data_IF_519555346754
#
_entry.id   IF_519555346754
#
_cell.length_a   1.000
_cell.length_b   1.000
_cell.length_c   1.000
_cell.angle_alpha   90.00
_cell.angle_beta   90.00
_cell.angle_gamma   90.00
#
_symmetry.space_group_name_H-M   'P 1'
#
loop_
_entity.id
_entity.type
_entity.pdbx_description
1 polymer ?
#
# COMPACT_ATOMS: atom_id res chain seq x y z
N UNK A 1 -3.21 24.39 -12.28
CA UNK A 1 -3.63 23.45 -12.23
C UNK A 1 -3.66 22.76 -11.35
N UNK A 2 -4.59 22.74 -10.16
CA UNK A 2 -3.89 22.24 -8.71
C UNK A 2 -4.10 20.87 -8.55
N UNK A 3 -2.88 19.78 -8.48
CA UNK A 3 -3.52 18.48 -7.77
C UNK A 3 -4.07 18.41 -6.57
N UNK A 4 -5.12 17.67 -6.52
CA UNK A 4 -5.78 17.18 -4.94
C UNK A 4 -5.42 16.05 -4.31
N UNK A 5 -5.40 15.99 -3.11
CA UNK A 5 -5.48 14.69 -2.95
C UNK A 5 -6.52 14.23 -1.76
N UNK A 6 -7.32 13.18 -2.25
CA UNK A 6 -8.62 13.02 -1.69
C UNK A 6 -8.59 12.44 -0.45
N UNK A 7 -8.65 13.46 0.57
CA UNK A 7 -9.28 12.89 1.81
C UNK A 7 -9.33 14.11 2.58
N UNK A 8 -10.03 15.64 1.85
CA UNK A 8 -10.25 16.59 2.85
C UNK A 8 -11.66 15.99 3.95
N UNK A 9 -11.12 16.78 5.45
CA UNK A 9 -12.53 16.20 6.06
C UNK A 9 -12.87 18.06 5.92
N UNK A 10 -14.40 17.91 5.22
CA UNK A 10 -14.80 18.73 4.92
C UNK A 10 -15.89 19.34 5.94
N UNK A 11 -16.04 20.59 6.19
CA UNK A 11 -16.94 21.29 7.12
C UNK A 11 -18.53 21.15 6.63
N UNK A 12 -19.46 22.02 7.42
CA UNK A 12 -21.12 22.00 6.60
C UNK A 12 -20.86 22.89 6.03
N UNK A 13 -19.80 24.03 5.59
CA UNK A 13 -20.05 24.26 4.35
C UNK A 13 -19.56 24.04 3.00
N UNK A 14 -18.45 23.21 3.01
CA UNK A 14 -17.76 22.22 2.63
C UNK A 14 -16.07 23.24 1.93
N UNK A 15 -15.73 23.36 3.05
CA UNK A 15 -14.36 23.43 3.12
C UNK A 15 -13.13 23.01 4.04
N UNK A 16 -12.15 22.87 3.46
CA UNK A 16 -11.08 21.86 3.94
C UNK A 16 -10.96 22.30 5.13
N UNK A 17 -11.52 21.44 6.42
CA UNK A 17 -10.72 21.87 8.08
C UNK A 17 -9.77 20.93 7.94
N UNK A 18 -9.46 19.53 7.14
CA UNK A 18 -8.20 19.22 7.65
C UNK A 18 -7.82 18.56 6.06
N UNK A 19 -6.27 18.82 6.06
CA UNK A 19 -5.33 17.83 4.80
C UNK A 19 -5.08 16.20 5.53
N UNK A 20 -5.14 15.31 5.15
CA UNK A 20 -4.62 14.24 5.82
C UNK A 20 -2.99 14.29 4.97
N UNK A 21 -2.35 14.67 5.73
CA UNK A 21 -0.76 14.29 5.79
C UNK A 21 -0.41 13.23 6.68
N UNK A 22 0.11 12.19 5.80
CA UNK A 22 1.16 11.22 6.32
C UNK A 22 1.99 11.34 7.07
N UNK A 23 1.83 10.30 8.39
CA UNK A 23 3.15 10.79 9.27
C UNK A 23 3.95 9.21 9.24
N UNK A 24 5.23 9.88 8.75
CA UNK A 24 6.08 8.65 9.00
C UNK A 24 6.29 8.38 10.46
N UNK A 25 5.73 6.94 10.91
CA UNK A 25 6.22 6.96 12.36
C UNK A 25 7.16 6.22 12.35
N UNK A 26 7.74 5.16 11.60
CA UNK A 26 9.29 4.46 11.75
C UNK A 26 9.88 4.34 10.06
N UNK A 27 10.62 4.45 9.85
CA UNK A 27 11.99 4.08 8.97
C UNK A 27 13.17 3.33 9.34
N UNK A 28 12.85 2.09 8.90
CA UNK A 28 13.25 0.75 8.71
C UNK A 28 14.67 1.13 8.31
N UNK A 29 14.95 1.67 7.65
CA UNK A 29 16.16 1.64 6.36
C UNK A 29 16.85 2.73 7.34
N UNK A 30 16.65 3.36 8.37
CA UNK A 30 17.60 4.29 9.37
C UNK A 30 17.08 3.78 11.10
N UNK A 31 16.12 2.98 10.93
CA UNK A 31 16.61 2.74 12.72
C UNK A 31 15.96 1.17 12.50
N UNK A 32 16.93 0.19 11.80
CA UNK A 32 16.33 -1.06 11.80
C UNK A 32 16.29 -2.33 12.90
N UNK A 33 15.05 -1.69 13.92
CA UNK A 33 15.03 -2.28 14.93
C UNK A 33 13.46 -3.33 15.11
N UNK A 34 12.92 -4.28 14.74
CA UNK A 34 11.75 -4.53 15.01
C UNK A 34 11.51 -5.22 16.47
N UNK A 35 10.18 -4.97 16.96
CA UNK A 35 9.70 -5.49 18.28
C UNK A 35 9.53 -7.48 17.95
N UNK A 36 10.35 -8.40 18.54
CA UNK A 36 10.41 -9.35 18.52
C UNK A 36 8.49 -9.89 19.06
N UNK A 37 8.23 -10.00 18.43
CA UNK A 37 6.24 -10.80 19.03
C UNK A 37 5.90 -12.27 19.01
N UNK A 38 5.43 -11.93 20.04
CA UNK A 38 4.66 -13.35 20.69
C UNK A 38 3.62 -14.15 19.24
N UNK A 39 3.61 -15.31 20.01
CA UNK A 39 2.08 -16.16 18.59
C UNK A 39 0.87 -15.05 18.69
N UNK A 40 0.71 -14.70 20.05
CA UNK A 40 -0.54 -13.27 19.72
C UNK A 40 -0.40 -11.79 19.06
N UNK A 41 0.78 -11.79 18.74
CA UNK A 41 1.24 -10.56 18.00
C UNK A 41 1.56 -9.43 19.72
N UNK A 42 1.87 -10.28 20.43
CA UNK A 42 2.29 -9.31 21.83
C UNK A 42 4.10 -9.14 21.39
N UNK A 43 4.66 -7.92 21.82
CA UNK A 43 5.82 -7.82 22.25
C UNK A 43 6.61 -8.45 23.24
N UNK A 44 7.38 -9.86 22.86
CA UNK A 44 8.07 -10.31 23.82
C UNK A 44 8.87 -8.83 24.83
N UNK A 45 8.92 -9.03 25.60
CA UNK A 45 9.82 -8.39 26.65
C UNK A 45 11.68 -9.20 27.18
N UNK A 46 12.11 -8.06 27.79
CA UNK A 46 13.30 -7.99 28.42
C UNK A 46 13.47 -7.33 29.34
N UNK A 47 14.29 -7.37 30.09
CA UNK A 47 14.67 -6.25 31.59
C UNK A 47 16.15 -5.38 31.16
N UNK A 48 15.66 -4.36 30.90
CA UNK A 48 17.01 -3.15 30.58
C UNK A 48 17.77 -3.09 32.27
N UNK A 49 18.93 -2.47 31.60
CA UNK A 49 19.92 -2.07 33.33
C UNK A 49 19.53 -1.56 34.35
N UNK A 50 17.99 -0.92 34.58
CA UNK A 50 17.86 -0.12 35.71
C UNK A 50 16.73 -1.54 36.08
N UNK A 51 16.00 -2.35 35.60
CA UNK A 51 14.98 -2.84 36.03
C UNK A 51 14.13 -3.00 35.03
N UNK A 52 13.96 -2.12 34.63
CA UNK A 52 12.52 -2.27 33.59
C UNK A 52 11.90 -3.00 32.28
N UNK A 53 11.22 -3.46 32.40
CA UNK A 53 10.52 -4.04 31.38
C UNK A 53 10.29 -3.57 30.22
N UNK A 54 11.16 -3.71 29.08
CA UNK A 54 11.25 -3.35 27.60
C UNK A 54 10.95 -3.89 26.29
N UNK A 55 10.63 -3.84 25.50
CA UNK A 55 10.39 -4.63 24.40
C UNK A 55 11.70 -5.26 23.97
N UNK A 56 11.21 -6.69 23.79
CA UNK A 56 12.84 -7.34 22.93
C UNK A 56 12.42 -6.34 21.47
N UNK A 57 14.06 -6.69 20.88
CA UNK A 57 14.35 -5.83 19.59
C UNK A 57 15.22 -6.89 19.12
N UNK A 58 15.05 -7.26 17.64
CA UNK A 58 15.81 -7.74 16.73
C UNK A 58 16.34 -6.60 15.81
N UNK A 59 17.30 -6.81 15.29
CA UNK A 59 17.90 -5.92 14.22
C UNK A 59 17.17 -6.67 12.41
N UNK A 60 16.86 -6.02 11.71
CA UNK A 60 16.68 -6.22 10.23
C UNK A 60 17.85 -5.63 9.65
N UNK A 61 18.23 -6.98 8.89
CA UNK A 61 19.26 -6.97 8.30
C UNK A 61 18.82 -6.23 6.95
N UNK A 62 19.64 -5.58 5.86
CA UNK A 62 19.62 -4.50 5.10
C UNK A 62 19.30 -5.65 3.50
N UNK A 63 19.63 -6.80 3.66
CA UNK A 63 19.28 -7.52 2.53
C UNK A 63 17.69 -8.59 2.83
N UNK A 64 17.35 -8.15 3.90
CA UNK A 64 15.79 -8.75 4.31
C UNK A 64 14.91 -7.56 3.20
N UNK A 65 15.30 -6.05 3.60
CA UNK A 65 14.32 -4.96 2.93
C UNK A 65 14.45 -5.25 1.00
N UNK A 66 15.93 -5.01 0.89
CA UNK A 66 16.20 -5.95 -0.51
C UNK A 66 15.41 -7.18 -0.95
N UNK A 67 15.64 -8.22 -0.03
CA UNK A 67 14.41 -9.05 -0.82
C UNK A 67 13.08 -9.11 -0.81
N UNK A 68 12.41 -8.34 0.09
CA UNK A 68 11.09 -7.72 -0.12
C UNK A 68 10.93 -7.01 -1.23
N UNK A 69 11.61 -6.13 -1.71
CA UNK A 69 11.45 -5.29 -2.91
C UNK A 69 12.06 -6.18 -3.84
N UNK A 70 12.46 -6.84 -4.11
CA UNK A 70 12.66 -8.09 -5.08
C UNK A 70 11.28 -8.52 -5.06
N UNK A 71 10.41 -9.55 -4.42
CA UNK A 71 9.77 -9.99 -4.01
C UNK A 71 8.33 -9.16 -4.65
N UNK A 72 8.24 -7.92 -4.38
CA UNK A 72 7.01 -7.18 -4.72
C UNK A 72 7.57 -6.84 -6.71
N UNK A 73 8.66 -6.58 -6.75
CA UNK A 73 9.14 -6.53 -8.07
C UNK A 73 8.06 -8.02 -8.80
N UNK A 74 8.66 -8.91 -8.43
CA UNK A 74 8.45 -10.22 -9.17
C UNK A 74 6.62 -10.66 -8.95
N UNK A 75 5.85 -9.99 -8.31
CA UNK A 75 4.61 -10.12 -8.13
C UNK A 75 4.07 -9.23 -9.52
N UNK A 76 4.80 -8.26 -10.05
CA UNK A 76 4.58 -7.21 -11.42
C UNK A 76 5.29 -7.70 -12.62
N UNK A 77 6.48 -8.68 -12.33
CA UNK A 77 7.24 -8.95 -13.38
C UNK A 77 7.14 -10.17 -14.23
N UNK A 78 6.14 -11.43 -13.12
CA UNK A 78 6.34 -12.40 -13.84
C UNK A 78 5.65 -13.28 -12.63
N UNK A 79 4.22 -12.89 -11.65
CA UNK A 79 3.06 -12.98 -10.94
C UNK A 79 1.96 -12.53 -10.96
N UNK A 80 1.21 -12.51 -9.86
CA UNK A 80 -0.23 -12.31 -10.32
C UNK A 80 -0.60 -10.60 -10.71
N UNK A 81 0.60 -9.99 -10.71
CA UNK A 81 0.20 -8.66 -11.26
C UNK A 81 0.80 -8.20 -12.94
N UNK A 82 1.54 -9.92 -13.28
CA UNK A 82 1.89 -9.48 -14.76
C UNK A 82 1.27 -9.19 -16.10
N UNK A 83 0.09 -9.40 -15.93
CA UNK A 83 -1.01 -9.43 -17.39
C UNK A 83 -1.55 -7.65 -17.21
N UNK A 84 -1.46 -7.39 -15.95
CA UNK A 84 -2.22 -5.60 -16.09
C UNK A 84 -1.22 -4.80 -16.02
N UNK A 85 -0.14 -5.23 -15.63
CA UNK A 85 0.65 -4.50 -15.58
C UNK A 85 2.07 -4.42 -16.72
N UNK A 86 1.86 -5.60 -17.54
CA UNK A 86 2.66 -5.48 -18.97
C UNK A 86 3.16 -4.42 -19.87
N UNK A 87 2.02 -3.55 -20.06
CA UNK A 87 1.72 -2.18 -21.04
C UNK A 87 2.38 -0.85 -20.45
N UNK A 88 2.70 -1.38 -19.23
CA UNK A 88 3.07 -0.05 -18.20
C UNK A 88 4.90 0.60 -18.66
N UNK A 89 5.06 1.04 -18.91
CA UNK A 89 6.59 1.32 -19.44
C UNK A 89 7.75 1.66 -18.08
N UNK A 90 6.92 1.97 -17.01
CA UNK A 90 7.64 2.31 -15.93
C UNK A 90 7.60 0.79 -14.94
N UNK A 91 9.14 0.92 -14.47
CA UNK A 91 9.22 -0.12 -13.66
C UNK A 91 8.30 -0.13 -12.40
N UNK A 92 7.23 -0.96 -12.03
CA UNK A 92 6.38 -0.58 -10.73
C UNK A 92 6.61 -2.74 -9.88
N UNK A 93 6.78 -1.80 -8.73
CA UNK A 93 6.61 -3.37 -7.72
C UNK A 93 5.30 -2.97 -6.58
N UNK A 94 4.86 -4.16 -6.47
CA UNK A 94 3.52 -4.45 -5.94
C UNK A 94 3.16 -5.75 -4.83
N UNK A 95 1.47 -5.53 -4.44
CA UNK A 95 1.08 -6.50 -4.07
C UNK A 95 -0.40 -6.65 -3.95
N UNK A 96 -0.95 -8.05 -4.58
CA UNK A 96 -2.29 -7.79 -4.67
C UNK A 96 -2.66 -8.70 -3.50
N UNK A 97 -3.94 -8.71 -3.14
CA UNK A 97 -4.64 -8.92 -1.49
C UNK A 97 -6.36 -9.14 -2.16
N UNK A 98 -6.68 -10.10 -1.94
CA UNK A 98 -8.20 -11.01 -1.84
C UNK A 98 -8.38 -10.97 -0.61
N UNK A 99 -9.40 -10.34 0.23
CA UNK A 99 -9.51 -10.86 1.29
C UNK A 99 -11.24 -10.50 1.46
N UNK A 100 -11.50 -12.20 2.29
CA UNK A 100 -12.99 -12.92 2.20
C UNK A 100 -13.63 -12.15 3.75
N UNK A 101 -14.74 -11.95 3.41
CA UNK A 101 -15.43 -11.05 4.36
C UNK A 101 -16.99 -11.48 4.46
N UNK A 102 -17.35 -11.12 5.53
CA UNK A 102 -19.26 -11.38 5.91
C UNK A 102 -19.52 -10.51 6.85
N UNK A 103 -19.58 -8.84 7.16
CA UNK A 103 -20.39 -8.37 7.32
C UNK A 103 -21.84 -8.11 7.27
N UNK A 104 -22.60 -7.29 8.18
CA UNK A 104 -23.90 -7.33 8.13
C UNK A 104 -24.30 -6.82 6.91
N UNK A 105 -24.09 -5.53 5.97
CA UNK A 105 -24.51 -5.42 4.53
C UNK A 105 -24.24 -6.58 3.53
N UNK A 106 -23.38 -7.43 3.93
CA UNK A 106 -23.62 -8.85 2.80
C UNK A 106 -24.21 -9.74 3.47
N UNK A 107 -24.58 -9.78 4.64
CA UNK A 107 -25.19 -11.12 5.21
C UNK A 107 -27.11 -10.76 4.61
N UNK A 108 -27.39 -9.18 4.63
CA UNK A 108 -28.59 -8.36 4.15
C UNK A 108 -29.07 -8.89 3.01
N UNK A 109 -27.71 -8.99 2.00
CA UNK A 109 -28.01 -9.10 0.64
C UNK A 109 -27.68 -10.72 0.00
N UNK A 110 -27.84 -11.68 1.08
CA UNK A 110 -28.11 -12.75 1.24
C UNK A 110 -26.28 -13.67 0.65
N UNK A 111 -25.05 -12.63 0.64
CA UNK A 111 -24.04 -12.93 -0.18
C UNK A 111 -22.98 -14.21 1.05
N UNK A 112 -23.44 -14.23 1.77
CA UNK A 112 -22.65 -14.76 2.70
C UNK A 112 -22.83 -16.31 2.77
N UNK A 113 -22.18 -17.42 1.40
CA UNK A 113 -22.42 -18.50 1.55
C UNK A 113 -21.09 -19.19 1.85
N UNK A 114 -21.32 -19.47 3.08
CA UNK A 114 -20.05 -20.32 3.50
C UNK A 114 -18.92 -21.49 1.74
N UNK A 115 -17.56 -21.16 2.37
CA UNK A 115 -17.33 -22.17 1.08
C UNK A 115 -17.32 -20.94 -0.25
N UNK A 116 -17.76 -20.06 -0.23
CA UNK A 116 -18.04 -19.12 -1.08
C UNK A 116 -18.10 -17.96 -1.20
N UNK A 117 -17.60 -17.10 0.23
CA UNK A 117 -17.41 -15.91 0.66
C UNK A 117 -17.09 -14.93 -0.60
N UNK A 118 -18.02 -13.29 -0.46
CA UNK A 118 -17.43 -12.38 -1.40
C UNK A 118 -15.86 -12.02 -0.55
N UNK A 119 -15.48 -11.37 -1.46
CA UNK A 119 -14.10 -11.00 -1.39
C UNK A 119 -14.09 -9.21 -1.64
N UNK A 120 -13.16 -8.77 -0.68
CA UNK A 120 -12.52 -7.61 -0.98
C UNK A 120 -11.62 -7.86 -2.00
N UNK A 121 -11.33 -6.86 -2.96
CA UNK A 121 -9.95 -6.85 -3.98
C UNK A 121 -9.50 -5.30 -3.40
N UNK A 122 -8.09 -5.98 -3.27
CA UNK A 122 -6.93 -4.81 -2.90
C UNK A 122 -5.74 -4.94 -3.36
N UNK A 123 -4.98 -3.90 -3.66
CA UNK A 123 -4.17 -3.73 -4.34
C UNK A 123 -2.89 -2.83 -3.42
N UNK A 124 -1.56 -2.69 -3.62
CA UNK A 124 -0.90 -1.53 -3.41
C UNK A 124 0.66 -2.03 -4.39
N UNK A 125 0.73 -0.66 -4.32
CA UNK A 125 2.01 -0.73 -5.30
C UNK A 125 3.37 0.80 -5.22
N UNK A 126 4.56 0.87 -5.64
CA UNK A 126 4.90 2.24 -5.71
C UNK A 126 5.63 1.72 -6.78
N UNK A 127 6.15 3.09 -7.79
CA UNK A 127 6.71 3.18 -8.86
C UNK A 127 7.43 4.17 -8.77
N UNK A 128 8.85 4.54 -9.35
CA UNK A 128 9.66 3.73 -9.90
C UNK A 128 10.30 2.70 -9.09
N UNK A 129 10.71 1.49 -9.60
CA UNK A 129 10.53 0.57 -8.38
C UNK A 129 12.44 0.74 -7.72
N UNK A 130 13.19 1.71 -8.75
CA UNK A 130 14.69 1.93 -8.00
C UNK A 130 14.63 2.97 -7.25
N UNK A 131 13.88 3.67 -7.72
CA UNK A 131 13.88 5.32 -7.11
C UNK A 131 12.18 5.92 -6.96
N UNK A 132 11.28 5.19 -5.56
CA UNK A 132 10.22 5.24 -5.55
C UNK A 132 9.99 6.80 -5.50
N UNK A 133 9.04 7.09 -6.32
CA UNK A 133 8.43 8.45 -6.27
C UNK A 133 7.13 8.43 -5.97
N UNK A 134 5.94 7.66 -6.19
CA UNK A 134 4.53 7.25 -5.75
C UNK A 134 3.64 5.95 -4.99
N UNK A 135 3.32 6.12 -4.02
CA UNK A 135 2.74 4.87 -3.44
C UNK A 135 1.40 4.98 -3.46
N UNK A 136 0.46 4.14 -4.28
CA UNK A 136 -0.90 3.69 -4.27
C UNK A 136 -1.59 2.39 -3.54
N UNK A 137 -2.47 2.59 -3.53
CA UNK A 137 -3.33 1.34 -2.55
C UNK A 137 -5.05 1.83 -2.89
N UNK A 138 -5.06 0.91 -3.26
CA UNK A 138 -7.05 0.58 -4.19
C UNK A 138 -7.31 -0.66 -3.21
N UNK A 139 -8.25 0.09 -2.61
CA UNK A 139 -9.58 -0.91 -2.10
C UNK A 139 -11.01 -0.90 -2.64
N UNK A 140 -11.67 -2.15 -2.83
CA UNK A 140 -12.75 -2.51 -3.56
C UNK A 140 -13.45 -3.22 -2.91
N UNK A 141 -14.48 -2.46 -2.21
CA UNK A 141 -15.55 -3.04 -1.18
C UNK A 141 -16.49 -4.17 -2.02
N UNK A 142 -16.32 -5.46 -1.64
CA UNK A 142 -17.35 -6.63 -2.88
C UNK A 142 -16.38 -6.59 -4.33
N UNK A 143 -15.30 -6.37 -4.26
CA UNK A 143 -14.30 -6.26 -5.56
C UNK A 143 -14.02 -7.17 -6.45
N UNK A 144 -14.10 -8.66 -5.70
CA UNK A 144 -13.50 -10.02 -6.35
C UNK A 144 -11.54 -9.81 -5.99
N UNK A 145 -11.33 -10.74 -7.01
CA UNK A 145 -9.69 -10.43 -6.56
C UNK A 145 -8.98 -9.39 -6.90
N UNK A 146 -8.19 -8.95 -5.79
CA UNK A 146 -6.90 -8.48 -6.10
C UNK A 146 -6.23 -7.55 -7.69
N UNK A 147 -6.20 -8.59 -8.21
CA UNK A 147 -5.31 -8.44 -9.74
C UNK A 147 -6.15 -8.52 -10.57
N UNK A 148 -7.56 -8.67 -10.57
CA UNK A 148 -8.67 -8.44 -11.63
C UNK A 148 -9.63 -7.18 -11.70
N UNK A 149 -9.44 -6.59 -10.20
CA UNK A 149 -10.17 -5.47 -10.30
C UNK A 149 -9.13 -4.06 -9.48
N UNK A 150 -8.38 -4.18 -8.45
CA UNK A 150 -7.38 -3.54 -7.48
C UNK A 150 -6.11 -2.58 -8.44
N UNK A 151 -5.59 -4.08 -9.07
CA UNK A 151 -4.49 -3.71 -9.47
C UNK A 151 -4.40 -3.13 -10.77
N UNK A 152 -5.72 -3.25 -12.03
CA UNK A 152 -5.62 -1.87 -13.13
C UNK A 152 -6.12 -0.89 -12.47
N UNK A 153 -6.86 -0.05 -11.04
CA UNK A 153 -7.25 0.82 -10.83
C UNK A 153 -5.27 1.53 -10.31
N UNK A 154 -4.99 0.61 -9.97
CA UNK A 154 -3.58 1.59 -9.26
C UNK A 154 -2.65 1.50 -10.51
N UNK A 155 -2.47 0.85 -11.79
CA UNK A 155 -1.70 0.76 -12.80
C UNK A 155 -2.32 2.23 -13.82
N UNK A 156 -3.39 2.44 -13.68
CA UNK A 156 -3.77 3.53 -14.67
C UNK A 156 -3.26 4.77 -13.81
N UNK A 157 -3.21 5.12 -12.43
CA UNK A 157 -2.98 6.16 -11.23
C UNK A 157 -1.85 6.33 -11.88
N UNK A 158 -1.13 5.34 -11.48
CA UNK A 158 0.08 5.01 -11.80
C UNK A 158 0.78 5.63 -13.50
N UNK A 159 0.11 5.41 -14.26
CA UNK A 159 0.04 5.38 -15.54
C UNK A 159 0.24 7.63 -15.77
N UNK A 160 -1.31 7.62 -15.25
CA UNK A 160 -1.54 9.23 -15.34
C UNK A 160 -0.35 9.85 -14.64
N UNK A 161 -0.05 9.39 -13.20
CA UNK A 161 0.88 10.27 -12.48
C UNK A 161 1.96 10.60 -13.16
N UNK A 162 2.60 9.47 -13.92
CA UNK A 162 4.00 9.84 -15.03
C UNK A 162 3.61 10.44 -15.86
N UNK A 163 2.29 10.29 -17.15
CA UNK A 163 1.78 11.60 -18.03
C UNK A 163 2.18 12.64 -17.54
N UNK A 164 1.62 12.87 -16.68
CA UNK A 164 1.02 14.58 -15.93
C UNK A 164 2.99 14.67 -15.77
N UNK A 165 3.67 14.03 -15.04
CA UNK A 165 5.43 14.72 -14.82
C UNK A 165 5.79 14.70 -15.86
N UNK A 166 5.56 13.53 -17.21
CA UNK A 166 6.57 14.19 -18.09
C UNK A 166 5.79 15.23 -18.81
N UNK A 167 4.35 15.60 -19.07
CA UNK A 167 3.88 16.82 -19.58
C UNK A 167 4.40 17.86 -19.40
N UNK A 168 4.21 18.17 -17.55
CA UNK A 168 4.64 19.42 -17.07
C UNK A 168 6.68 19.60 -16.90
N UNK A 169 6.96 18.22 -16.86
CA UNK A 169 8.38 18.87 -17.62
C UNK A 169 8.90 19.20 -18.79
N UNK A 170 8.04 18.53 -20.29
CA UNK A 170 8.44 19.02 -21.36
C UNK A 170 7.43 20.40 -21.18
N UNK A 171 6.80 21.30 -20.67
CA UNK A 171 6.26 22.73 -20.15
C UNK A 171 7.16 23.35 -19.59
N UNK A 172 8.09 23.32 -18.74
CA UNK A 172 8.92 23.75 -18.10
C UNK A 172 8.38 24.29 -17.26
N UNK A 173 7.19 23.63 -16.24
CA UNK A 173 6.55 24.24 -15.36
C UNK A 173 6.56 22.93 -14.39
N UNK A 174 7.46 21.97 -14.11
CA UNK A 174 7.74 21.11 -13.10
C UNK A 174 7.10 21.93 -11.48
N UNK A 175 6.49 21.14 -10.80
CA UNK A 175 6.22 21.46 -9.72
C UNK A 175 6.69 20.08 -8.74
N UNK A 176 6.75 19.01 -9.42
CA UNK A 176 6.89 17.55 -9.16
C UNK A 176 8.46 17.58 -8.21
#
# INVERSE_FOLDING_TARGET
>A
MKPTIVKEILDQEGNVVKAFEPQLLWDITKDPVINVLDDTGKAITTTDANGNEVPQKKVVESWVVEKMQEGLRMVVSSGTAETTFKDLDIPSAGKTGTAEYCDNVAQEKGLCIRESWPTHSWYVGYAPYDDPEIVVVAFVYNGGEGASVAAPIVEKVMEAYFELKAADEAAGTSNW
#
